data_IF_555521810412
#
_entry.id   IF_555521810412
#
_cell.length_a   1.000
_cell.length_b   1.000
_cell.length_c   1.000
_cell.angle_alpha   90.00
_cell.angle_beta   90.00
_cell.angle_gamma   90.00
#
_symmetry.space_group_name_H-M   'P 1'
#
loop_
_entity.id
_entity.type
_entity.pdbx_description
1 polymer ?
#
# COMPACT_ATOMS: atom_id res chain seq x y z
N UNK A 1 -10.59 27.80 7.26
CA UNK A 1 -10.37 27.13 6.33
C UNK A 1 -8.92 25.88 7.36
N UNK A 2 -9.79 24.92 8.07
CA UNK A 2 -8.73 23.50 8.38
C UNK A 2 -8.23 22.63 7.58
N UNK A 3 -7.05 22.41 7.89
CA UNK A 3 -6.81 21.65 6.60
C UNK A 3 -6.62 20.15 7.37
N UNK A 4 -7.19 19.60 6.02
CA UNK A 4 -7.46 18.02 5.70
C UNK A 4 -6.42 17.78 5.71
N UNK A 5 -5.07 18.37 5.44
CA UNK A 5 -3.97 17.89 5.15
C UNK A 5 -3.37 17.05 6.87
N UNK A 6 -3.56 18.24 7.68
CA UNK A 6 -3.21 18.18 8.93
C UNK A 6 -3.91 16.78 9.86
N UNK A 7 -5.33 16.87 9.24
CA UNK A 7 -6.40 15.83 10.22
C UNK A 7 -5.65 14.65 9.73
N UNK A 8 -5.45 13.97 8.18
CA UNK A 8 -4.80 13.02 7.98
C UNK A 8 -3.57 12.76 8.51
N UNK A 9 -2.59 13.24 8.70
CA UNK A 9 -1.63 13.39 9.86
C UNK A 9 -1.92 13.03 11.31
N UNK A 10 -2.49 14.10 11.77
CA UNK A 10 -2.91 13.74 13.06
C UNK A 10 -3.94 12.85 12.99
N UNK A 11 -4.75 12.39 12.36
CA UNK A 11 -5.43 10.46 12.11
C UNK A 11 -4.06 9.59 12.60
N UNK A 12 -3.04 9.52 11.56
CA UNK A 12 -2.21 8.31 11.69
C UNK A 12 -1.11 8.64 12.74
N UNK A 13 -0.95 10.04 13.54
CA UNK A 13 -0.27 10.31 14.83
C UNK A 13 -1.10 9.95 15.57
N UNK A 14 -2.77 10.37 15.96
CA UNK A 14 -3.09 10.14 17.17
C UNK A 14 -4.19 8.57 17.53
N UNK A 15 -4.32 7.93 16.34
CA UNK A 15 -5.40 7.05 16.42
C UNK A 15 -4.65 6.01 16.52
N UNK A 16 -2.77 5.94 16.86
CA UNK A 16 -1.84 4.97 17.23
C UNK A 16 -1.90 5.74 18.68
N UNK A 17 -2.22 5.32 19.90
CA UNK A 17 -2.85 3.95 20.28
C UNK A 17 -4.17 3.88 20.87
N UNK A 18 -4.97 2.89 20.56
CA UNK A 18 -5.79 1.80 21.83
C UNK A 18 -7.15 1.19 21.34
N UNK A 19 -7.62 1.65 19.40
CA UNK A 19 -8.54 0.48 19.41
C UNK A 19 -9.00 0.26 18.03
N UNK A 20 -8.03 -0.94 18.16
CA UNK A 20 -7.37 -1.63 16.73
C UNK A 20 -8.17 -2.30 15.90
N UNK A 21 -9.35 -2.27 15.72
CA UNK A 21 -9.82 -3.08 15.03
C UNK A 21 -10.94 -1.99 14.19
N UNK A 22 -12.06 -1.56 15.05
CA UNK A 22 -13.22 -0.60 14.75
C UNK A 22 -12.91 0.68 13.78
N UNK A 23 -12.05 1.27 14.43
CA UNK A 23 -11.39 2.58 13.36
C UNK A 23 -10.60 2.30 12.48
N UNK A 24 -9.93 0.97 12.33
CA UNK A 24 -9.19 0.81 10.57
C UNK A 24 -10.06 1.12 9.72
N UNK A 25 -11.69 0.18 9.78
CA UNK A 25 -12.55 0.37 8.44
C UNK A 25 -13.13 1.33 8.42
N UNK A 26 -13.30 2.78 9.27
CA UNK A 26 -13.72 3.55 8.97
C UNK A 26 -12.63 4.43 7.73
N UNK A 27 -10.98 4.24 8.20
CA UNK A 27 -10.12 5.02 7.72
C UNK A 27 -9.86 3.81 6.70
N UNK A 28 -10.09 3.03 6.44
CA UNK A 28 -10.37 2.34 5.02
C UNK A 28 -11.09 2.36 3.72
N UNK A 29 -12.80 2.58 4.80
CA UNK A 29 -13.45 3.07 3.72
C UNK A 29 -13.16 4.96 3.08
N UNK A 30 -12.84 5.77 4.19
CA UNK A 30 -12.25 7.64 4.14
C UNK A 30 -10.82 7.07 3.35
N UNK A 31 -9.79 6.39 2.92
CA UNK A 31 -8.57 6.88 2.71
C UNK A 31 -8.79 5.83 0.92
N UNK A 32 -9.35 4.93 1.10
CA UNK A 32 -10.05 4.04 -0.30
C UNK A 32 -10.80 5.09 -0.97
N UNK A 33 -11.48 6.19 -0.68
CA UNK A 33 -12.62 6.75 -1.25
C UNK A 33 -12.29 8.00 -1.87
N UNK A 34 -10.59 8.23 -1.77
CA UNK A 34 -9.73 9.21 -2.11
C UNK A 34 -8.62 8.84 -2.48
N UNK A 35 -8.59 8.89 -3.91
CA UNK A 35 -7.28 9.05 -5.08
C UNK A 35 -6.44 9.86 -4.46
N UNK A 36 -6.11 10.83 -3.79
CA UNK A 36 -5.34 11.89 -2.92
C UNK A 36 -5.01 11.71 -2.30
N UNK A 37 -5.77 11.05 -0.96
CA UNK A 37 -5.02 10.53 0.73
C UNK A 37 -4.61 9.19 0.24
N UNK A 38 -4.59 8.38 -0.83
CA UNK A 38 -4.34 6.84 -1.12
C UNK A 38 -2.17 7.44 -1.63
N UNK A 39 -2.59 8.20 -2.61
CA UNK A 39 -1.18 8.76 -2.80
C UNK A 39 0.00 9.04 -2.07
N UNK A 40 -1.02 10.25 -0.68
CA UNK A 40 -0.20 10.54 0.12
C UNK A 40 0.51 9.46 1.15
N UNK A 41 -0.21 8.49 1.14
CA UNK A 41 0.07 7.17 2.00
C UNK A 41 1.01 6.90 1.48
N UNK A 42 1.69 6.45 0.08
CA UNK A 42 2.32 5.66 -0.42
C UNK A 42 3.34 7.04 -0.69
N UNK A 43 3.38 8.31 -0.30
CA UNK A 43 4.77 9.10 0.34
C UNK A 43 5.13 9.31 1.46
N UNK A 44 3.98 8.89 2.44
CA UNK A 44 4.38 8.74 3.70
C UNK A 44 5.11 7.83 4.11
N UNK A 45 4.56 6.41 3.65
CA UNK A 45 5.82 5.83 3.96
C UNK A 45 7.31 5.38 3.33
N UNK A 46 7.59 6.63 2.55
CA UNK A 46 8.96 6.68 2.20
C UNK A 46 9.61 7.49 3.53
N UNK A 47 8.78 8.04 4.41
CA UNK A 47 9.49 9.45 5.16
C UNK A 47 10.43 8.74 6.18
N UNK A 48 11.73 9.55 6.28
CA UNK A 48 12.59 9.22 6.99
C UNK A 48 12.78 8.85 8.60
N UNK A 49 11.32 9.15 9.00
CA UNK A 49 11.12 9.25 10.51
C UNK A 49 10.31 7.81 10.43
N UNK A 50 11.65 6.45 10.68
CA UNK A 50 11.40 5.12 11.03
C UNK A 50 10.45 4.66 11.70
N UNK A 51 9.95 5.30 12.70
CA UNK A 51 8.64 4.76 13.83
C UNK A 51 7.35 5.52 13.11
N UNK A 52 7.40 6.90 12.36
CA UNK A 52 6.02 6.87 11.48
C UNK A 52 5.82 6.29 10.69
N UNK A 53 7.16 5.71 9.71
CA UNK A 53 6.92 5.13 8.37
C UNK A 53 6.56 3.57 8.28
N UNK A 54 7.02 3.04 9.92
CA UNK A 54 6.73 1.88 9.96
C UNK A 54 5.05 1.56 10.76
N UNK A 55 4.40 2.64 11.19
CA UNK A 55 3.34 2.84 11.43
C UNK A 55 2.27 2.57 10.44
N UNK A 56 2.95 3.89 9.44
CA UNK A 56 1.97 3.78 8.16
C UNK A 56 1.92 2.76 7.27
N UNK A 57 3.10 2.05 7.13
CA UNK A 57 3.16 0.88 6.74
C UNK A 57 2.44 -0.49 7.02
N UNK A 58 2.00 -0.58 8.37
CA UNK A 58 1.10 -1.56 8.97
C UNK A 58 -0.18 -1.11 8.44
N UNK A 59 -0.76 0.60 8.45
CA UNK A 59 -1.39 0.55 8.49
C UNK A 59 -2.06 0.86 6.75
N UNK A 60 -1.26 0.52 5.89
CA UNK A 60 -1.54 0.43 4.38
C UNK A 60 -1.22 -0.98 3.81
N UNK A 61 -0.61 -1.94 5.06
CA UNK A 61 -0.81 -3.69 5.16
C UNK A 61 -2.32 -3.75 5.14
N UNK A 62 -2.95 -3.17 6.37
CA UNK A 62 -4.52 -3.40 6.94
C UNK A 62 -4.97 -3.03 6.06
N UNK A 63 -4.93 -1.90 5.13
CA UNK A 63 -6.02 -1.11 4.18
C UNK A 63 -5.93 -2.11 3.33
N UNK A 64 -5.03 -2.67 2.69
CA UNK A 64 -4.77 -3.18 1.67
C UNK A 64 -5.04 -4.77 1.57
N UNK A 65 -5.31 -5.67 2.94
CA UNK A 65 -5.07 -6.97 3.19
C UNK A 65 -6.03 -7.34 3.69
N UNK A 66 -7.11 -6.60 4.30
CA UNK A 66 -8.21 -6.48 5.52
C UNK A 66 -9.75 -6.64 5.14
N UNK A 67 -10.12 -6.04 4.15
CA UNK A 67 -11.24 -5.55 3.96
C UNK A 67 -11.98 -6.42 2.38
N UNK A 68 -11.32 -7.42 2.06
CA UNK A 68 -11.23 -7.93 0.50
C UNK A 68 -12.04 -7.64 -0.85
N UNK A 69 -13.33 -7.49 -0.07
CA UNK A 69 -14.47 -7.49 -1.36
C UNK A 69 -14.10 -5.47 -1.80
N UNK A 70 -13.99 -4.79 -0.67
CA UNK A 70 -13.94 -3.38 -0.93
C UNK A 70 -12.43 -3.07 -1.52
N UNK A 71 -11.33 -3.80 -1.40
CA UNK A 71 -10.33 -3.90 -1.77
C UNK A 71 -10.25 -4.31 -3.55
N UNK A 72 -10.85 -5.58 -3.82
CA UNK A 72 -10.97 -5.99 -5.23
C UNK A 72 -11.88 -4.96 -5.99
N UNK A 73 -12.99 -4.56 -5.57
CA UNK A 73 -13.45 -3.51 -6.10
C UNK A 73 -12.95 -2.05 -5.91
N UNK A 74 -11.86 -1.41 -5.18
CA UNK A 74 -10.92 -0.30 -5.60
C UNK A 74 -10.04 -0.78 -5.99
N UNK A 75 -9.31 -1.68 -6.59
CA UNK A 75 -7.99 -2.20 -7.32
C UNK A 75 -8.28 -2.22 -8.49
N UNK A 76 -10.19 -3.12 -8.94
CA UNK A 76 -11.02 -2.89 -10.40
C UNK A 76 -10.80 -1.75 -10.77
N UNK A 77 -11.28 -0.71 -10.27
CA UNK A 77 -11.63 0.50 -10.71
C UNK A 77 -10.28 1.67 -10.49
N UNK A 78 -9.26 1.33 -10.10
CA UNK A 78 -7.79 2.27 -9.81
C UNK A 78 -7.14 1.19 -10.44
N UNK A 79 -6.83 0.25 -11.35
CA UNK A 79 -5.88 -0.48 -11.18
C UNK A 79 -4.98 0.35 -12.02
N UNK A 80 -4.99 1.18 -13.20
CA UNK A 80 -3.54 1.86 -14.02
C UNK A 80 -3.02 2.63 -12.82
N UNK A 81 -3.16 3.70 -12.28
CA UNK A 81 -2.83 4.87 -11.55
C UNK A 81 -2.42 4.21 -10.80
N UNK A 82 -3.10 3.00 -9.62
CA UNK A 82 -2.23 2.38 -8.10
C UNK A 82 -1.39 1.94 -8.20
N UNK A 83 -1.95 0.78 -9.40
CA UNK A 83 -0.02 0.12 -9.47
C UNK A 83 1.09 0.77 -9.81
N UNK A 84 0.72 2.10 -10.80
CA UNK A 84 1.66 2.94 -11.33
C UNK A 84 2.74 3.62 -10.19
N UNK A 85 1.93 4.09 -8.94
CA UNK A 85 1.82 4.44 -7.82
C UNK A 85 2.84 3.58 -6.89
N UNK A 86 2.40 2.68 -7.15
CA UNK A 86 2.27 1.80 -6.13
C UNK A 86 3.98 1.23 -6.38
N UNK A 87 4.00 0.59 -7.57
CA UNK A 87 5.92 0.43 -8.44
C UNK A 87 6.32 1.37 -8.20
N UNK A 88 6.07 2.50 -8.69
CA UNK A 88 7.02 3.69 -8.73
C UNK A 88 7.63 4.00 -7.35
N UNK A 89 6.86 4.36 -6.38
CA UNK A 89 6.78 4.92 -5.23
C UNK A 89 7.63 3.56 -3.95
N UNK A 90 7.16 1.92 -4.31
CA UNK A 90 7.60 1.54 -3.05
C UNK A 90 8.13 0.64 -3.63
N UNK A 91 7.80 -0.14 -4.66
CA UNK A 91 8.62 -1.50 -5.17
C UNK A 91 9.96 -0.97 -5.88
N UNK A 92 10.01 0.15 -6.59
CA UNK A 92 11.27 0.78 -7.12
C UNK A 92 12.56 1.82 -6.17
N UNK A 93 11.12 1.83 -5.40
CA UNK A 93 12.10 2.49 -3.62
C UNK A 93 14.19 2.65 -3.70
N UNK A 94 14.48 3.27 -3.12
CA UNK A 94 16.11 2.97 -2.89
C UNK A 94 16.16 2.44 -1.39
N UNK A 95 14.65 2.56 -0.75
CA UNK A 95 14.59 1.71 0.71
C UNK A 95 14.43 0.54 0.53
N UNK A 96 15.22 -0.18 1.00
CA UNK A 96 15.47 -1.95 0.84
C UNK A 96 14.40 -2.63 1.97
N UNK A 97 13.95 -1.64 3.00
CA UNK A 97 12.45 -2.10 3.82
C UNK A 97 11.42 -1.56 2.86
N UNK A 98 11.38 -0.76 2.61
CA UNK A 98 9.85 -0.53 2.09
C UNK A 98 9.93 -1.46 0.71
N UNK A 99 10.82 -1.96 0.17
CA UNK A 99 10.57 -3.13 -1.65
C UNK A 99 10.21 -4.27 -0.70
N UNK A 100 10.86 -4.41 0.65
CA UNK A 100 10.68 -5.84 1.35
C UNK A 100 8.81 -5.99 1.65
N UNK A 101 9.14 -5.00 2.43
CA UNK A 101 7.09 -4.45 2.87
C UNK A 101 6.40 -4.47 1.65
N UNK A 102 6.39 -3.63 1.02
CA UNK A 102 5.64 -3.74 -0.23
C UNK A 102 5.58 -4.88 -1.19
N UNK A 103 6.32 -5.67 -1.40
CA UNK A 103 6.46 -6.90 -2.01
C UNK A 103 5.36 -8.11 -1.63
N UNK A 104 5.84 -7.94 0.32
CA UNK A 104 5.21 -8.93 0.71
C UNK A 104 3.30 -8.50 0.93
N UNK A 105 2.85 -7.00 0.70
CA UNK A 105 1.87 -6.50 0.68
C UNK A 105 1.21 -6.67 -0.98
N UNK A 106 2.02 -6.76 -1.70
CA UNK A 106 1.52 -7.19 -3.10
C UNK A 106 1.19 -8.69 -3.17
N UNK A 107 2.35 -9.48 -2.81
CA UNK A 107 2.25 -10.63 -2.62
C UNK A 107 0.59 -11.30 -2.07
N UNK A 108 0.44 -10.63 -0.86
CA UNK A 108 -1.15 -10.80 -0.08
C UNK A 108 -2.34 -10.25 -0.81
N UNK A 109 -2.26 -9.38 -1.67
CA UNK A 109 -2.81 -8.91 -2.33
C UNK A 109 -3.45 -9.61 -3.85
N UNK A 110 -2.31 -10.23 -4.18
CA UNK A 110 -2.76 -10.51 -5.97
C UNK A 110 -2.96 -12.45 -5.55
N UNK A 111 -2.48 -12.79 -4.87
CA UNK A 111 -2.53 -14.25 -3.98
C UNK A 111 -3.64 -14.62 -3.66
N UNK A 112 -5.05 -13.42 -2.97
CA UNK A 112 -5.82 -14.27 -2.69
C UNK A 112 -7.16 -14.38 -3.87
N UNK A 113 -7.51 -15.13 -3.69
CA UNK A 113 -8.25 -16.25 -4.49
C UNK A 113 -9.59 -15.17 -5.10
N UNK A 114 -10.51 -14.25 -3.86
CA UNK A 114 -11.23 -12.73 -4.62
C UNK A 114 -10.53 -11.89 -5.58
N UNK A 115 -9.27 -11.93 -5.73
CA UNK A 115 -8.14 -10.62 -6.66
C UNK A 115 -7.67 -11.34 -8.06
N UNK A 116 -8.42 -12.74 -8.61
CA UNK A 116 -7.81 -13.58 -9.65
C UNK A 116 -7.86 -12.67 -10.60
N UNK A 117 -8.82 -11.65 -10.89
CA UNK A 117 -8.84 -10.69 -12.17
C UNK A 117 -7.69 -9.90 -12.27
N UNK A 118 -7.50 -9.15 -11.13
CA UNK A 118 -6.56 -7.86 -10.43
C UNK A 118 -5.12 -8.67 -10.87
N UNK A 119 -5.01 -10.10 -10.20
CA UNK A 119 -3.48 -10.41 -10.63
C UNK A 119 -3.56 -11.29 -11.92
N UNK A 120 -4.21 -11.60 -12.29
CA UNK A 120 -4.15 -12.08 -13.88
C UNK A 120 -3.78 -10.68 -14.72
N UNK A 121 -4.50 -9.80 -14.44
CA UNK A 121 -4.35 -8.40 -15.27
C UNK A 121 -2.17 -8.03 -14.73
N UNK A 122 -2.25 -7.96 -13.40
CA UNK A 122 -0.68 -7.46 -13.03
C UNK A 122 0.32 -8.48 -13.73
N UNK A 123 0.37 -9.78 -13.52
CA UNK A 123 0.72 -10.91 -14.21
C UNK A 123 1.20 -10.69 -15.71
N UNK A 124 0.18 -10.14 -16.68
CA UNK A 124 0.15 -10.34 -18.32
C UNK A 124 1.19 -8.56 -18.29
N UNK A 125 1.09 -7.70 -17.57
CA UNK A 125 1.81 -6.70 -17.96
C UNK A 125 3.48 -6.91 -18.05
N UNK A 126 4.21 -7.08 -18.77
CA UNK A 126 5.66 -6.88 -19.30
C UNK A 126 6.33 -5.83 -17.98
N UNK A 127 5.50 -4.55 -17.77
CA UNK A 127 6.41 -4.22 -17.07
C UNK A 127 6.15 -4.28 -15.68
N UNK A 128 5.27 -4.71 -15.00
CA UNK A 128 5.16 -5.16 -14.12
C UNK A 128 5.93 -6.42 -13.39
N UNK A 129 6.01 -7.16 -14.32
CA UNK A 129 6.82 -8.32 -14.37
C UNK A 129 8.11 -8.28 -14.41
N UNK A 130 8.78 -6.88 -15.15
CA UNK A 130 10.24 -6.43 -15.16
C UNK A 130 10.56 -6.40 -13.70
N UNK A 131 9.51 -5.56 -13.07
CA UNK A 131 10.04 -4.74 -11.63
C UNK A 131 10.34 -6.10 -10.81
N UNK A 132 8.92 -7.44 -10.75
CA UNK A 132 8.90 -8.28 -9.82
C UNK A 132 10.42 -9.32 -10.17
N UNK A 133 10.59 -9.29 -11.35
CA UNK A 133 11.96 -10.06 -11.64
C UNK A 133 13.27 -9.16 -11.29
N UNK A 134 13.38 -8.26 -11.46
CA UNK A 134 14.71 -7.20 -10.80
C UNK A 134 14.49 -7.46 -8.96
N UNK A 135 13.55 -7.60 -8.27
CA UNK A 135 13.74 -7.83 -7.47
C UNK A 135 13.80 -8.33 -6.67
N UNK A 136 13.34 -10.34 -6.99
CA UNK A 136 14.14 -11.28 -6.90
C UNK A 136 15.77 -11.54 -7.22
N UNK A 137 16.54 -10.88 -8.20
CA UNK A 137 17.69 -10.82 -8.39
C UNK A 137 18.39 -9.82 -7.33
N UNK A 138 18.01 -8.74 -6.76
CA UNK A 138 19.01 -8.34 -5.49
C UNK A 138 18.87 -9.28 -5.12
N UNK A 139 20.62 -9.39 -4.43
CA UNK A 139 20.92 -10.93 -3.67
C UNK A 139 21.00 -10.11 -2.41
N UNK A 140 20.49 -8.78 -1.90
CA UNK A 140 20.41 -8.94 -0.66
C UNK A 140 19.37 -9.64 0.00
N UNK A 141 18.24 -10.34 -0.60
CA UNK A 141 16.82 -11.14 -0.09
C UNK A 141 17.42 -12.28 1.01
N UNK A 142 18.38 -12.73 1.42
CA UNK A 142 19.44 -13.51 1.79
C UNK A 142 20.38 -13.42 2.64
N UNK A 143 19.66 -12.69 3.81
CA UNK A 143 20.95 -12.94 4.78
C UNK A 143 19.56 -13.13 6.37
#
# INVERSE_FOLDING_TARGET
MFDSDNTSIALLYNVMPRERVRQREIVTRHVLGSKQHMKRFLEYVQLPNYTFASHVEETLEVLLTRHRSTIVEFLSRNYDWFFMEFNSKLLESHNIRTKFHALKVLADMLLHPSSRDVMVRYASSTDNLKIVMNLLKESSWSV
#
